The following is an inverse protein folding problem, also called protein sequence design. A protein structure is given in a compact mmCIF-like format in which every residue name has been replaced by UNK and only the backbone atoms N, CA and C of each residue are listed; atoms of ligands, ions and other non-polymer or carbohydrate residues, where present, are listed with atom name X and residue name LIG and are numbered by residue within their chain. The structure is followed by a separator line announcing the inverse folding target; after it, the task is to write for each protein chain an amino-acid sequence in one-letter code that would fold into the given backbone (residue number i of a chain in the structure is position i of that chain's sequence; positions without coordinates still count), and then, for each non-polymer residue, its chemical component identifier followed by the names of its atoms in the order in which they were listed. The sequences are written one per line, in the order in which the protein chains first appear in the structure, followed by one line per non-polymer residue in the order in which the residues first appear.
data_IF_481488887517
#
_entry.id   IF_481488887517
#
_cell.length_a   1.000
_cell.length_b   1.000
_cell.length_c   1.000
_cell.angle_alpha   90.00
_cell.angle_beta   90.00
_cell.angle_gamma   90.00
#
_symmetry.space_group_name_H-M   'P 1'
#
loop_
_entity.id
_entity.type
_entity.pdbx_description
1 polymer ?
#
# COMPACT_ATOMS: atom_id res chain seq x y z
N UNK A 1 -22.67 -5.43 56.51
CA UNK A 1 -22.45 -3.84 55.81
C UNK A 1 -22.43 -4.31 54.37
N UNK A 2 -21.17 -4.90 53.66
CA UNK A 2 -20.71 -4.95 52.51
C UNK A 2 -21.74 -6.06 51.88
N UNK A 3 -22.30 -7.27 52.82
CA UNK A 3 -23.25 -8.56 51.90
C UNK A 3 -24.62 -7.47 51.40
N UNK A 4 -24.93 -5.90 52.51
CA UNK A 4 -26.22 -5.94 51.85
C UNK A 4 -25.73 -4.35 50.73
N UNK A 5 -24.87 -4.25 50.75
CA UNK A 5 -24.39 -3.65 49.40
C UNK A 5 -23.94 -3.73 48.48
N UNK A 6 -23.41 -5.10 48.27
CA UNK A 6 -23.69 -6.22 47.27
C UNK A 6 -25.06 -6.97 46.55
N UNK A 7 -25.90 -7.24 47.65
CA UNK A 7 -27.28 -7.63 47.14
C UNK A 7 -28.44 -6.13 46.55
N UNK A 8 -27.99 -5.04 47.02
CA UNK A 8 -28.33 -3.18 46.76
C UNK A 8 -27.99 -3.75 45.30
N UNK A 9 -26.78 -3.84 44.85
CA UNK A 9 -25.85 -3.77 43.63
C UNK A 9 -26.32 -4.90 42.32
N UNK A 10 -27.01 -5.96 43.12
CA UNK A 10 -27.32 -7.02 42.07
C UNK A 10 -28.48 -6.46 41.71
N UNK A 11 -29.52 -6.53 42.71
CA UNK A 11 -31.25 -5.65 42.75
C UNK A 11 -31.26 -4.71 41.82
N UNK A 12 -30.52 -3.54 41.48
CA UNK A 12 -30.07 -2.53 41.03
C UNK A 12 -29.57 -2.87 39.64
N UNK A 13 -28.73 -3.98 39.24
CA UNK A 13 -28.36 -4.57 38.02
C UNK A 13 -29.69 -5.16 37.25
N UNK A 14 -30.72 -6.01 38.25
CA UNK A 14 -31.59 -6.79 37.83
C UNK A 14 -32.50 -5.37 37.41
N UNK A 15 -33.30 -4.62 37.90
CA UNK A 15 -34.24 -3.55 37.67
C UNK A 15 -33.17 -2.90 36.28
N UNK A 16 -32.13 -2.85 36.21
CA UNK A 16 -31.88 -2.33 34.96
C UNK A 16 -31.97 -3.04 33.38
N UNK A 17 -31.75 -4.38 33.76
CA UNK A 17 -31.58 -5.42 32.95
C UNK A 17 -32.93 -5.61 32.12
N UNK A 18 -34.64 -5.69 33.29
CA UNK A 18 -35.81 -5.44 32.98
C UNK A 18 -36.24 -3.99 32.08
N UNK A 19 -35.98 -3.15 33.08
CA UNK A 19 -35.73 -1.67 32.23
C UNK A 19 -35.20 -1.95 30.54
N UNK A 20 -34.28 -2.43 30.31
CA UNK A 20 -33.91 -2.34 29.04
C UNK A 20 -34.05 -3.63 28.05
N UNK A 21 -34.84 -4.61 28.46
CA UNK A 21 -35.86 -5.85 27.84
C UNK A 21 -35.05 -6.41 27.81
N UNK A 22 -33.45 -6.88 28.69
CA UNK A 22 -32.98 -7.54 28.79
C UNK A 22 -32.40 -8.77 30.60
N UNK A 23 -32.77 -9.74 30.32
CA UNK A 23 -32.78 -10.42 31.40
C UNK A 23 -30.85 -10.86 31.73
N UNK A 24 -30.37 -11.14 33.11
CA UNK A 24 -29.25 -11.59 33.71
C UNK A 24 -29.08 -13.01 33.80
N UNK A 25 -27.91 -13.49 33.17
CA UNK A 25 -27.17 -14.76 33.28
C UNK A 25 -26.23 -14.66 34.66
N UNK A 26 -26.07 -16.29 34.97
CA UNK A 26 -25.37 -16.52 36.26
C UNK A 26 -23.77 -15.92 36.65
N UNK A 27 -23.58 -15.31 35.39
CA UNK A 27 -22.57 -14.10 35.24
C UNK A 27 -22.82 -12.85 35.37
N UNK A 28 -23.87 -12.63 35.37
CA UNK A 28 -24.23 -11.05 35.53
C UNK A 28 -24.21 -10.47 34.45
N UNK A 29 -24.18 -11.16 33.17
CA UNK A 29 -24.17 -10.25 31.40
C UNK A 29 -25.78 -10.32 31.56
N UNK A 30 -25.99 -9.35 30.64
CA UNK A 30 -27.27 -8.98 29.82
C UNK A 30 -27.11 -10.09 28.74
N UNK A 31 -28.44 -10.37 28.69
CA UNK A 31 -28.91 -11.46 27.68
C UNK A 31 -30.15 -10.91 26.89
N UNK A 32 -30.55 -11.30 25.91
CA UNK A 32 -31.83 -11.01 25.15
C UNK A 32 -31.73 -12.62 24.57
N UNK A 33 -32.55 -13.12 24.36
CA UNK A 33 -33.30 -14.48 23.75
C UNK A 33 -32.60 -15.40 23.43
N UNK A 34 -31.83 -15.14 25.07
CA UNK A 34 -30.33 -16.51 25.40
C UNK A 34 -29.14 -16.16 24.97
N UNK A 35 -29.24 -15.07 24.52
CA UNK A 35 -27.43 -14.82 23.84
C UNK A 35 -27.14 -13.42 24.65
N UNK A 36 -25.68 -13.30 24.88
CA UNK A 36 -25.20 -12.13 25.79
C UNK A 36 -25.32 -10.55 24.98
N UNK A 37 -25.85 -9.95 25.66
CA UNK A 37 -25.66 -8.61 24.64
C UNK A 37 -24.88 -7.42 25.55
N UNK A 38 -23.88 -7.05 24.62
CA UNK A 38 -23.03 -6.13 24.79
C UNK A 38 -23.83 -4.75 25.13
N UNK A 39 -23.76 -4.51 26.28
CA UNK A 39 -23.97 -2.84 26.88
C UNK A 39 -22.68 -2.26 26.24
N UNK A 40 -23.23 -0.79 25.93
CA UNK A 40 -22.05 0.45 26.03
C UNK A 40 -22.07 0.85 26.77
N UNK A 41 -21.20 1.20 27.50
CA UNK A 41 -21.00 2.01 29.02
C UNK A 41 -19.97 3.01 28.85
N UNK A 42 -20.86 4.41 29.38
CA UNK A 42 -19.28 4.86 29.49
C UNK A 42 -17.88 4.44 30.57
N UNK A 43 -16.82 4.85 30.13
CA UNK A 43 -15.62 4.31 30.75
C UNK A 43 -15.34 5.19 32.29
N UNK A 44 -14.80 4.42 33.30
CA UNK A 44 -14.70 5.43 34.26
C UNK A 44 -13.81 6.19 34.01
N UNK A 45 -13.33 6.90 35.05
CA UNK A 45 -12.10 7.96 34.91
C UNK A 45 -10.97 6.92 35.07
N UNK A 46 -10.41 6.18 36.23
CA UNK A 46 -9.20 5.31 36.08
C UNK A 46 -9.53 4.26 34.40
N UNK A 47 -10.34 4.17 33.86
CA UNK A 47 -9.92 3.08 32.74
C UNK A 47 -9.57 3.64 31.63
N UNK A 48 -10.43 5.63 32.22
CA UNK A 48 -9.36 6.25 30.83
C UNK A 48 -8.25 6.59 30.86
N UNK A 49 -7.85 6.68 32.11
CA UNK A 49 -6.72 6.93 32.15
C UNK A 49 -5.76 6.02 32.19
N UNK A 50 -5.88 4.78 32.50
CA UNK A 50 -5.25 3.25 32.05
C UNK A 50 -4.88 3.43 30.48
N UNK A 51 -5.98 3.59 29.63
CA UNK A 51 -6.11 3.67 28.02
C UNK A 51 -4.96 4.65 28.01
N UNK A 52 -5.12 6.05 28.38
CA UNK A 52 -4.65 7.10 27.67
C UNK A 52 -3.07 6.78 27.90
N UNK A 53 -2.73 6.34 29.27
CA UNK A 53 -1.01 6.08 29.68
C UNK A 53 -0.82 4.96 28.81
N UNK A 54 -1.29 3.75 28.67
CA UNK A 54 -0.90 2.59 27.50
C UNK A 54 -0.31 3.21 26.32
N UNK A 55 -1.31 3.79 25.24
CA UNK A 55 -1.30 4.45 24.17
C UNK A 55 -0.15 5.46 23.93
N UNK A 56 -0.18 6.17 25.62
CA UNK A 56 1.15 7.54 25.30
C UNK A 56 2.33 6.67 25.45
N UNK A 57 2.38 5.42 26.15
CA UNK A 57 4.05 4.42 26.34
C UNK A 57 3.99 3.90 24.42
N UNK A 58 3.08 3.70 24.24
CA UNK A 58 3.27 2.89 22.93
C UNK A 58 3.91 3.83 21.57
N UNK A 59 3.27 5.47 21.60
CA UNK A 59 3.91 6.14 20.91
C UNK A 59 5.07 7.44 21.08
N UNK A 60 5.52 6.37 22.60
CA UNK A 60 6.69 7.47 23.24
C UNK A 60 6.37 8.95 23.44
N UNK A 61 5.21 9.46 24.17
CA UNK A 61 4.79 10.64 24.58
C UNK A 61 4.52 10.66 26.22
N UNK A 62 5.09 9.57 26.88
CA UNK A 62 4.40 9.38 28.20
C UNK A 62 4.97 11.01 28.98
N UNK A 63 6.16 11.51 28.80
CA UNK A 63 6.77 12.47 29.32
C UNK A 63 6.33 13.70 29.02
N UNK A 64 5.55 14.19 28.35
CA UNK A 64 4.65 15.08 27.57
C UNK A 64 3.04 15.26 27.65
N UNK A 65 2.68 14.71 28.73
CA UNK A 65 1.56 14.05 28.59
C UNK A 65 0.64 15.65 29.93
N UNK A 66 1.19 15.94 30.51
CA UNK A 66 1.07 17.21 30.96
C UNK A 66 1.16 18.78 30.09
N UNK A 67 1.69 18.36 28.91
CA UNK A 67 1.63 19.86 28.16
C UNK A 67 0.42 19.74 27.33
N UNK A 68 0.62 21.52 26.83
CA UNK A 68 -0.77 21.91 25.79
C UNK A 68 -0.10 21.63 24.20
N UNK A 69 -1.03 21.23 23.15
CA UNK A 69 -0.74 21.02 22.60
C UNK A 69 0.01 21.93 21.49
N UNK A 70 0.18 23.22 21.40
CA UNK A 70 0.93 24.47 21.38
C UNK A 70 2.62 24.55 21.95
N UNK A 71 2.70 23.43 22.97
CA UNK A 71 4.15 22.97 23.34
C UNK A 71 4.67 22.02 22.96
N UNK A 72 3.87 21.43 22.31
CA UNK A 72 4.57 20.31 20.97
C UNK A 72 5.07 20.21 19.94
N UNK A 73 6.20 19.79 19.65
CA UNK A 73 6.62 19.90 18.50
C UNK A 73 5.79 18.67 17.47
N UNK A 74 5.94 19.52 15.96
CA UNK A 74 5.04 18.65 15.10
C UNK A 74 5.30 17.31 15.03
N UNK A 75 6.28 16.77 15.34
CA UNK A 75 6.30 15.11 15.39
C UNK A 75 5.78 14.51 16.82
N UNK A 76 5.99 15.51 17.80
CA UNK A 76 5.22 15.24 19.23
C UNK A 76 3.21 15.13 18.96
N UNK A 77 3.10 16.23 17.94
CA UNK A 77 1.94 16.33 17.62
C UNK A 77 1.14 15.16 17.02
N UNK A 78 1.94 14.72 16.22
CA UNK A 78 1.32 13.68 15.27
C UNK A 78 1.18 12.42 15.94
N UNK A 79 2.55 12.36 16.67
CA UNK A 79 2.39 11.30 17.61
C UNK A 79 1.27 11.31 18.82
N UNK A 80 0.60 12.16 18.87
CA UNK A 80 -0.64 12.55 20.08
C UNK A 80 -1.69 12.19 18.87
N UNK A 81 -1.85 12.21 17.92
CA UNK A 81 -2.77 11.92 16.59
C UNK A 81 -2.98 10.79 16.43
N UNK A 82 -2.02 10.15 16.21
CA UNK A 82 -1.67 8.39 16.59
C UNK A 82 -2.59 7.71 17.67
N UNK A 83 -1.65 8.26 18.79
CA UNK A 83 -2.56 7.68 20.27
C UNK A 83 -4.15 7.96 20.41
N UNK A 84 -4.39 9.29 19.81
CA UNK A 84 -5.71 9.61 19.48
C UNK A 84 -6.79 8.74 18.66
N UNK A 85 -5.94 8.03 17.80
CA UNK A 85 -6.67 6.95 16.84
C UNK A 85 -6.76 5.61 17.59
N UNK A 86 -5.83 5.32 18.01
CA UNK A 86 -5.68 4.02 18.75
C UNK A 86 -6.11 3.47 20.40
N UNK A 87 -6.59 5.03 21.24
CA UNK A 87 -7.02 4.71 22.69
C UNK A 87 -8.74 4.29 22.17
N UNK A 88 -9.43 4.62 21.22
CA UNK A 88 -10.64 3.86 20.86
C UNK A 88 -10.99 2.22 20.47
N UNK A 89 -9.56 1.54 20.29
CA UNK A 89 -9.12 0.10 20.20
C UNK A 89 -10.46 -0.01 19.09
N UNK A 90 -9.62 0.31 17.93
CA UNK A 90 -10.80 0.51 16.79
C UNK A 90 -10.82 -1.03 16.21
N UNK A 91 -11.66 -1.54 14.90
CA UNK A 91 -11.30 -2.95 14.66
C UNK A 91 -10.31 -2.77 13.33
N UNK A 92 -10.72 -0.95 12.80
CA UNK A 92 -10.42 -0.54 11.33
C UNK A 92 -9.47 0.72 11.60
N UNK A 93 -8.39 0.86 11.63
CA UNK A 93 -7.34 2.12 12.34
C UNK A 93 -7.54 2.42 10.29
N UNK A 94 -7.72 3.97 10.05
CA UNK A 94 -7.45 4.55 9.15
C UNK A 94 -5.94 5.35 9.35
N UNK A 95 -4.56 5.38 8.81
CA UNK A 95 -3.91 6.41 9.04
C UNK A 95 -3.41 6.86 7.59
N UNK A 96 -3.50 8.43 7.18
CA UNK A 96 -2.88 8.80 6.55
C UNK A 96 -1.56 9.94 6.90
N UNK A 97 -0.50 9.11 5.84
CA UNK A 97 1.39 9.58 5.89
C UNK A 97 1.28 9.62 7.55
N UNK A 98 1.02 8.84 8.50
CA UNK A 98 1.54 8.98 9.85
C UNK A 98 3.10 9.34 10.91
N UNK A 99 3.52 8.76 9.97
CA UNK A 99 5.01 8.93 10.30
C UNK A 99 6.17 10.06 9.31
N UNK A 100 5.23 10.80 8.38
CA UNK A 100 5.95 11.57 7.35
C UNK A 100 6.58 13.18 7.79
N UNK A 101 6.11 13.50 9.13
CA UNK A 101 6.84 14.29 9.89
C UNK A 101 7.97 14.36 11.08
N UNK A 102 8.14 12.52 10.83
CA UNK A 102 9.21 12.08 12.03
C UNK A 102 10.67 11.93 11.46
N UNK A 103 11.70 12.20 12.58
CA UNK A 103 13.09 11.95 12.27
C UNK A 103 13.32 10.48 11.74
N UNK A 104 14.42 10.25 11.48
CA UNK A 104 14.77 8.92 10.54
C UNK A 104 14.84 7.66 11.91
N UNK A 105 15.56 8.04 12.28
CA UNK A 105 15.40 7.12 13.60
C UNK A 105 14.16 6.74 14.68
N UNK A 106 13.50 7.75 14.75
CA UNK A 106 11.90 7.53 15.57
C UNK A 106 11.05 6.50 14.17
N UNK A 107 10.66 7.36 13.14
CA UNK A 107 10.42 6.85 12.13
C UNK A 107 10.44 5.40 12.36
N UNK A 108 11.37 5.10 12.32
CA UNK A 108 11.85 3.64 12.53
C UNK A 108 11.31 2.68 13.68
N UNK A 109 11.49 3.59 14.83
CA UNK A 109 11.07 2.49 16.10
C UNK A 109 9.10 2.83 15.80
N UNK A 110 9.12 3.73 14.98
CA UNK A 110 7.36 3.88 15.14
C UNK A 110 6.79 2.95 14.04
N UNK A 111 7.72 2.26 13.43
CA UNK A 111 7.55 1.39 12.70
C UNK A 111 6.81 0.24 13.03
N UNK A 112 7.86 -0.25 13.64
CA UNK A 112 8.07 -1.24 14.15
C UNK A 112 7.01 -1.49 15.51
N UNK A 113 6.69 -0.35 16.19
CA UNK A 113 5.62 -0.12 17.44
C UNK A 113 4.39 -0.70 16.58
N UNK A 114 4.06 0.06 15.60
CA UNK A 114 3.19 -0.29 14.47
C UNK A 114 2.89 -1.38 14.24
N UNK A 115 3.76 -2.23 13.46
CA UNK A 115 3.49 -3.73 13.31
C UNK A 115 3.36 -4.65 14.19
N UNK A 116 4.35 -4.28 15.85
CA UNK A 116 3.83 -5.51 16.79
C UNK A 116 2.47 -4.93 17.20
N UNK A 117 2.28 -3.71 17.32
CA UNK A 117 0.72 -3.10 17.66
C UNK A 117 -0.69 -3.86 16.62
N UNK A 118 -0.61 -3.83 15.25
CA UNK A 118 -1.69 -4.92 13.77
C UNK A 118 -1.34 -6.03 14.53
N UNK A 119 -0.16 -6.60 15.38
CA UNK A 119 -0.37 -8.26 15.00
C UNK A 119 -1.06 -8.04 17.10
N UNK A 120 -0.65 -7.47 17.91
CA UNK A 120 -1.50 -7.45 19.24
C UNK A 120 -2.64 -7.10 19.15
N UNK A 121 -3.37 -6.29 18.26
CA UNK A 121 -4.96 -6.27 18.63
C UNK A 121 -5.63 -6.73 17.05
N UNK A 122 -4.92 -7.74 16.55
CA UNK A 122 -5.54 -7.93 15.22
C UNK A 122 -6.35 -7.48 14.49
N UNK A 123 -6.41 -5.88 14.45
CA UNK A 123 -6.93 -4.93 14.22
C UNK A 123 -6.61 -4.76 12.60
N UNK A 124 -7.69 -4.17 11.06
CA UNK A 124 -6.89 -4.12 10.73
C UNK A 124 -6.92 -2.53 9.76
N UNK A 125 -5.42 -2.44 9.64
CA UNK A 125 -4.75 -1.01 9.46
C UNK A 125 -4.95 -0.80 7.59
N UNK A 126 -5.33 0.68 7.60
CA UNK A 126 -5.44 0.87 6.29
C UNK A 126 -4.67 2.28 6.44
N UNK A 127 -3.49 1.79 5.41
CA UNK A 127 -2.07 3.07 6.03
C UNK A 127 -2.01 3.39 4.36
N UNK A 128 -2.03 4.89 4.20
CA UNK A 128 -1.15 5.40 3.11
C UNK A 128 -0.09 6.17 3.70
N UNK A 129 0.45 6.05 2.50
CA UNK A 129 2.56 6.47 2.60
C UNK A 129 2.84 6.53 1.14
N UNK A 130 3.60 7.63 0.81
CA UNK A 130 4.64 7.76 -0.14
C UNK A 130 5.82 6.94 0.15
N UNK A 131 6.08 6.53 1.04
CA UNK A 131 7.56 5.64 1.33
C UNK A 131 7.25 4.71 1.52
N UNK A 132 8.06 3.90 0.13
CA UNK A 132 7.86 2.35 -0.24
C UNK A 132 8.71 2.02 0.40
N UNK A 133 9.31 1.90 1.78
CA UNK A 133 10.01 1.04 2.34
C UNK A 133 8.73 0.95 3.74
N UNK A 134 8.14 1.81 4.25
CA UNK A 134 7.09 1.89 4.70
C UNK A 134 5.83 0.98 4.19
N UNK A 135 5.78 0.95 2.96
CA UNK A 135 4.72 0.28 2.43
C UNK A 135 5.15 -0.88 2.57
N UNK A 136 6.15 -1.37 2.23
CA UNK A 136 7.11 -2.98 2.10
C UNK A 136 7.10 -3.38 3.36
N UNK A 137 7.17 -2.99 4.64
CA UNK A 137 7.83 -3.28 5.65
C UNK A 137 6.41 -3.28 6.47
N UNK A 138 5.77 -2.48 6.60
CA UNK A 138 4.24 -2.69 7.05
C UNK A 138 2.93 -3.67 6.49
N UNK A 139 3.01 -3.55 5.08
CA UNK A 139 2.05 -4.10 4.53
C UNK A 139 1.75 -5.36 4.45
N UNK A 140 0.60 -5.71 5.08
CA UNK A 140 0.35 -7.77 4.23
C UNK A 140 -0.01 -7.52 2.57
N UNK A 141 -0.53 -6.24 2.55
CA UNK A 141 -1.04 -5.95 1.46
C UNK A 141 -0.89 -4.87 0.48
N UNK A 142 -0.32 -4.49 -0.60
CA UNK A 142 -0.46 -3.23 -1.15
C UNK A 142 -1.53 -2.96 -2.21
N UNK A 143 -2.06 -1.49 -1.98
CA UNK A 143 -2.54 -0.61 -2.86
C UNK A 143 -1.96 -0.04 -3.09
N UNK A 144 -1.57 -0.37 -4.86
CA UNK A 144 -0.69 0.64 -5.72
C UNK A 144 -1.25 2.01 -6.58
N UNK A 145 -2.25 2.70 -6.38
CA UNK A 145 -2.46 3.83 -7.27
C UNK A 145 -2.04 4.88 -7.79
N UNK A 146 -2.67 4.85 -9.06
CA UNK A 146 -1.66 6.33 -9.78
C UNK A 146 -3.02 7.05 -10.68
N UNK A 147 -3.55 8.25 -10.21
CA UNK A 147 -4.01 9.33 -10.54
C UNK A 147 -5.40 8.60 -10.85
N UNK A 148 -5.60 8.18 -9.33
CA UNK A 148 -6.91 7.69 -9.10
C UNK A 148 -7.26 6.07 -9.67
N UNK A 149 -6.78 5.25 -10.50
CA UNK A 149 -6.24 3.96 -11.28
C UNK A 149 -5.83 3.42 -9.95
N UNK A 150 -6.53 1.98 -9.74
CA UNK A 150 -5.74 1.09 -9.34
C UNK A 150 -4.55 0.11 -10.22
N UNK A 151 -3.07 0.32 -9.85
CA UNK A 151 -2.37 -0.33 -10.78
C UNK A 151 -1.94 -1.92 -10.26
N UNK A 152 -1.92 -1.82 -8.78
CA UNK A 152 -1.50 -3.43 -8.53
C UNK A 152 -2.20 -3.60 -7.23
N UNK A 153 -2.80 -4.47 -6.54
CA UNK A 153 -3.08 -5.26 -5.12
C UNK A 153 -2.96 -6.15 -5.19
N UNK A 154 -1.55 -6.25 -4.02
CA UNK A 154 -1.32 -7.86 -4.01
C UNK A 154 -0.10 -7.23 -2.65
N UNK A 155 0.54 -8.73 -2.39
CA UNK A 155 1.34 -9.06 -1.50
C UNK A 155 3.05 -7.90 -1.61
N UNK A 156 3.58 -7.83 -0.73
CA UNK A 156 4.75 -6.77 -1.07
C UNK A 156 5.62 -7.14 -1.74
N UNK A 157 5.93 -8.72 -1.64
CA UNK A 157 6.93 -9.60 -2.39
C UNK A 157 6.34 -9.76 -3.95
N UNK A 158 5.23 -10.00 -4.36
CA UNK A 158 4.68 -9.72 -5.58
C UNK A 158 4.56 -8.49 -6.20
N UNK A 159 4.40 -7.59 -5.72
CA UNK A 159 4.51 -6.06 -6.49
C UNK A 159 5.74 -6.25 -6.47
N UNK A 160 6.86 -6.29 -5.76
CA UNK A 160 7.97 -6.26 -5.90
C UNK A 160 8.72 -7.46 -7.40
N UNK A 161 8.64 -8.33 -7.71
CA UNK A 161 9.18 -9.60 -8.44
C UNK A 161 8.06 -9.40 -9.36
N UNK A 162 6.76 -9.50 -9.31
CA UNK A 162 5.65 -9.57 -10.52
C UNK A 162 4.88 -8.21 -10.66
N UNK A 163 5.66 -7.21 -10.81
CA UNK A 163 4.76 -5.71 -11.38
C UNK A 163 3.89 -6.05 -12.81
N UNK A 164 2.64 -5.71 -12.53
CA UNK A 164 1.69 -5.71 -12.94
C UNK A 164 1.76 -5.03 -14.65
N UNK A 165 2.60 -4.38 -14.27
CA UNK A 165 2.62 -2.80 -15.61
C UNK A 165 4.36 -2.09 -15.13
N UNK A 166 4.39 -1.57 -16.62
CA UNK A 166 6.14 -0.79 -15.97
C UNK A 166 6.20 0.37 -15.31
N UNK A 167 5.01 1.04 -15.18
CA UNK A 167 4.45 2.00 -14.03
C UNK A 167 4.93 0.99 -12.91
N UNK A 168 4.52 0.45 -12.20
CA UNK A 168 5.03 -0.34 -10.75
C UNK A 168 6.04 -0.89 -10.76
N UNK A 169 6.76 -1.43 -11.99
CA UNK A 169 8.10 -1.40 -11.89
C UNK A 169 9.09 -0.33 -11.78
N UNK A 170 8.75 0.39 -12.19
CA UNK A 170 9.33 1.60 -11.96
C UNK A 170 9.44 2.51 -10.38
N UNK A 171 8.23 2.29 -9.99
CA UNK A 171 8.04 3.11 -8.70
C UNK A 171 8.06 2.33 -7.44
N UNK A 172 8.27 0.39 -7.30
CA UNK A 172 8.83 0.15 -6.44
C UNK A 172 9.89 -0.78 -6.60
N UNK A 173 10.62 -0.20 -5.57
CA UNK A 173 12.67 -0.47 -5.55
C UNK A 173 12.98 0.48 -5.25
N UNK A 174 14.49 0.65 -4.39
CA UNK A 174 15.28 1.58 -4.40
C UNK A 174 16.99 0.50 -4.05
N UNK A 175 17.31 1.06 -5.15
CA UNK A 175 17.31 1.67 -6.45
C UNK A 175 16.26 1.46 -7.21
N UNK A 176 15.45 2.14 -8.08
CA UNK A 176 14.55 1.71 -9.23
C UNK A 176 15.06 0.73 -9.87
N UNK A 177 13.89 -0.11 -10.96
CA UNK A 177 15.03 -0.69 -12.11
C UNK A 177 15.46 -0.33 -13.49
N UNK A 178 16.13 -0.98 -13.79
CA UNK A 178 16.54 -0.48 -15.37
C UNK A 178 15.61 -1.11 -16.25
N UNK A 179 15.54 -0.10 -17.12
CA UNK A 179 14.81 -0.38 -18.49
C UNK A 179 15.22 -0.16 -19.72
N UNK A 180 15.36 -1.12 -20.34
CA UNK A 180 16.26 -1.31 -21.84
C UNK A 180 14.93 -1.53 -23.13
N UNK A 181 14.89 -0.29 -23.77
CA UNK A 181 14.27 -0.74 -25.14
C UNK A 181 14.98 -1.72 -26.01
N UNK A 182 14.66 -3.00 -26.17
CA UNK A 182 14.59 -4.19 -27.11
C UNK A 182 13.71 -4.38 -28.21
N UNK A 183 14.22 -4.50 -29.57
CA UNK A 183 13.55 -5.60 -30.70
C UNK A 183 14.00 -6.87 -30.34
N UNK A 184 12.43 -7.87 -29.74
CA UNK A 184 12.88 -9.03 -29.44
C UNK A 184 11.77 -9.93 -30.83
N UNK A 185 12.34 -11.31 -30.61
CA UNK A 185 11.17 -12.05 -31.08
C UNK A 185 11.22 -13.69 -30.23
N UNK A 186 9.84 -14.30 -30.20
CA UNK A 186 10.39 -15.20 -29.53
C UNK A 186 10.06 -16.83 -31.00
N UNK A 187 10.92 -17.53 -30.50
CA UNK A 187 11.27 -18.47 -30.59
C UNK A 187 10.25 -19.70 -30.89
N UNK A 188 10.03 -20.90 -31.65
CA UNK A 188 9.47 -21.85 -31.30
C UNK A 188 9.76 -22.90 -29.71
N UNK A 189 10.52 -22.34 -29.07
CA UNK A 189 11.00 -23.20 -28.09
C UNK A 189 10.79 -22.62 -27.39
N UNK A 190 9.88 -21.15 -27.25
CA UNK A 190 9.78 -20.41 -25.79
C UNK A 190 10.93 -19.15 -25.81
N UNK A 191 12.32 -19.10 -26.14
CA UNK A 191 13.24 -18.51 -25.99
C UNK A 191 12.69 -17.13 -26.57
N UNK A 192 12.87 -15.83 -26.35
CA UNK A 192 12.90 -14.52 -26.47
C UNK A 192 14.27 -13.85 -26.88
N UNK A 193 14.61 -13.92 -28.29
CA UNK A 193 15.98 -13.31 -29.25
C UNK A 193 15.69 -11.74 -28.79
N UNK A 194 16.75 -11.30 -28.11
CA UNK A 194 16.71 -9.76 -28.51
C UNK A 194 18.00 -8.69 -28.51
N UNK A 195 17.77 -7.63 -29.54
CA UNK A 195 18.42 -7.09 -29.94
C UNK A 195 18.43 -5.83 -28.99
N UNK A 196 19.58 -5.00 -28.19
CA UNK A 196 19.81 -4.15 -26.95
C UNK A 196 20.96 -3.44 -28.24
N UNK A 197 20.55 -2.11 -27.36
CA UNK A 197 21.58 -0.87 -27.10
C UNK A 197 23.18 -1.15 -28.12
N UNK A 198 23.20 -0.55 -28.76
CA UNK A 198 24.01 -0.90 -29.85
C UNK A 198 24.52 -1.92 -30.76
N UNK A 199 23.37 -3.03 -30.96
CA UNK A 199 22.87 -4.81 -31.52
C UNK A 199 23.45 -5.71 -30.41
N UNK A 200 24.08 -5.65 -29.22
CA UNK A 200 24.16 -6.37 -28.65
C UNK A 200 23.10 -7.28 -28.71
N UNK A 201 23.43 -8.77 -29.03
CA UNK A 201 22.17 -9.82 -28.85
C UNK A 201 22.12 -10.63 -27.65
N UNK A 202 21.05 -10.57 -27.06
CA UNK A 202 20.54 -11.32 -25.63
C UNK A 202 19.47 -12.31 -25.74
N UNK A 203 19.29 -13.53 -25.40
CA UNK A 203 18.12 -14.47 -25.06
C UNK A 203 17.65 -14.64 -23.47
N UNK A 204 16.40 -14.44 -23.61
CA UNK A 204 15.61 -14.56 -22.29
C UNK A 204 15.14 -15.74 -22.77
N UNK A 205 15.05 -16.62 -21.52
CA UNK A 205 13.92 -17.55 -21.36
C UNK A 205 13.24 -17.80 -20.11
N UNK A 206 11.89 -17.01 -20.70
CA UNK A 206 10.78 -17.31 -19.55
C UNK A 206 10.72 -18.18 -18.83
N UNK A 207 10.76 -18.21 -17.18
CA UNK A 207 10.30 -19.51 -16.29
C UNK A 207 9.05 -20.03 -16.29
N UNK A 208 7.81 -18.84 -16.75
CA UNK A 208 6.43 -19.63 -17.02
C UNK A 208 6.56 -19.11 -18.85
N UNK A 209 6.16 -20.88 -19.47
CA UNK A 209 5.76 -20.57 -20.60
C UNK A 209 4.72 -19.16 -20.96
N UNK A 210 5.59 -18.63 -21.99
CA UNK A 210 4.46 -17.13 -22.26
C UNK A 210 4.59 -17.27 -24.01
N UNK A 211 3.43 -17.05 -24.08
CA UNK A 211 3.02 -17.34 -25.75
C UNK A 211 2.67 -15.66 -26.45
N UNK A 212 4.11 -15.03 -26.18
CA UNK A 212 3.94 -13.50 -27.05
C UNK A 212 2.52 -13.31 -28.25
N UNK A 213 2.94 -13.85 -29.01
CA UNK A 213 1.59 -13.58 -30.42
C UNK A 213 0.19 -13.69 -29.53
N UNK A 214 -0.19 -14.58 -28.81
CA UNK A 214 -1.52 -14.58 -27.84
C UNK A 214 -1.47 -13.52 -27.38
N UNK A 215 -0.13 -12.99 -26.69
CA UNK A 215 -0.51 -12.30 -25.46
C UNK A 215 -1.07 -10.61 -25.90
N UNK A 216 -0.13 -10.74 -27.16
CA UNK A 216 0.08 -9.59 -28.19
C UNK A 216 -2.08 -9.30 -28.76
N UNK A 217 -2.55 -10.47 -29.26
CA UNK A 217 -3.76 -10.57 -29.85
C UNK A 217 -4.86 -10.31 -28.94
N UNK A 218 -4.48 -10.93 -27.42
CA UNK A 218 -5.34 -10.54 -26.34
C UNK A 218 -4.94 -9.01 -25.93
N UNK A 219 -4.42 -7.94 -26.12
CA UNK A 219 -3.80 -7.07 -25.70
C UNK A 219 -4.69 -6.13 -26.41
N UNK A 220 -4.37 -6.27 -27.95
CA UNK A 220 -5.16 -5.48 -28.87
C UNK A 220 -6.84 -5.52 -29.06
N UNK A 221 -7.43 -7.17 -28.60
CA UNK A 221 -8.34 -6.99 -28.03
C UNK A 221 -9.29 -6.66 -27.55
N UNK A 222 -8.76 -6.10 -26.27
CA UNK A 222 -8.90 -5.88 -24.81
C UNK A 222 -9.14 -4.25 -25.07
N UNK A 223 -7.71 -3.56 -25.68
CA UNK A 223 -8.04 -2.14 -26.13
C UNK A 223 -9.12 -1.98 -26.80
N UNK A 224 -9.51 -2.50 -27.83
CA UNK A 224 -10.21 -2.27 -28.79
C UNK A 224 -11.58 -1.98 -28.14
N UNK A 225 -11.86 -3.39 -27.37
CA UNK A 225 -13.03 -3.53 -26.25
C UNK A 225 -13.23 -2.35 -25.15
N UNK A 226 -12.17 -2.02 -24.28
CA UNK A 226 -12.06 -0.75 -24.09
C UNK A 226 -12.23 0.91 -24.17
N UNK A 227 -11.99 1.14 -25.93
CA UNK A 227 -12.47 1.86 -26.40
C UNK A 227 -13.44 2.13 -27.20
N UNK A 228 -14.02 1.15 -27.67
CA UNK A 228 -15.77 1.01 -27.39
C UNK A 228 -16.64 1.42 -26.33
N UNK A 229 -16.40 1.09 -25.46
CA UNK A 229 -16.58 0.95 -24.27
C UNK A 229 -16.54 2.40 -23.67
N UNK A 230 -15.40 2.98 -24.12
CA UNK A 230 -15.08 4.22 -23.46
C UNK A 230 -15.82 5.50 -24.46
N UNK A 231 -15.97 4.91 -25.85
CA UNK A 231 -16.96 5.62 -26.95
C UNK A 231 -18.33 5.32 -26.54
N UNK A 232 -18.65 4.52 -25.57
CA UNK A 232 -20.13 4.47 -25.39
C UNK A 232 -20.46 5.59 -24.57
N UNK A 233 -19.40 5.53 -23.46
CA UNK A 233 -19.93 6.32 -22.09
C UNK A 233 -19.72 7.97 -22.53
N UNK A 234 -18.57 8.05 -23.09
CA UNK A 234 -18.60 9.39 -24.00
C UNK A 234 -19.68 10.09 -24.55
N UNK A 235 -20.73 8.98 -24.99
CA UNK A 235 -22.69 9.64 -25.55
C UNK A 235 -23.07 9.92 -24.18
N UNK A 236 -22.34 10.33 -23.15
CA UNK A 236 -23.44 10.18 -21.70
C UNK A 236 -23.35 11.59 -21.40
N UNK A 237 -24.29 12.08 -21.12
CA UNK A 237 -23.93 13.16 -21.23
C UNK A 237 -23.42 13.48 -19.30
N UNK A 238 -22.73 14.51 -19.66
CA UNK A 238 -21.84 14.81 -18.71
C UNK A 238 -20.65 13.94 -17.80
N UNK A 239 -20.22 12.78 -19.05
CA UNK A 239 -19.35 12.11 -18.78
C UNK A 239 -17.72 13.03 -18.93
N UNK A 240 -16.77 13.20 -17.60
CA UNK A 240 -15.42 13.22 -17.41
C UNK A 240 -14.43 12.09 -17.82
N UNK A 241 -13.94 11.61 -19.01
CA UNK A 241 -12.61 11.07 -18.56
C UNK A 241 -12.18 10.77 -17.97
N UNK A 242 -12.10 9.96 -16.80
CA UNK A 242 -10.86 9.69 -15.71
C UNK A 242 -10.03 8.71 -16.25
N UNK A 243 -9.63 9.30 -17.24
CA UNK A 243 -8.31 8.44 -18.08
C UNK A 243 -7.08 8.61 -17.04
N UNK A 244 -6.35 7.22 -17.24
CA UNK A 244 -5.05 7.50 -16.60
C UNK A 244 -4.46 8.41 -17.57
N UNK A 245 -4.09 9.64 -17.65
CA UNK A 245 -3.41 10.16 -18.65
C UNK A 245 -1.60 10.05 -18.55
N UNK A 246 -1.12 8.74 -18.10
CA UNK A 246 0.34 8.13 -18.48
C UNK A 246 -0.07 7.56 -19.76
N UNK A 247 -0.21 7.85 -20.56
CA UNK A 247 0.30 7.74 -21.86
C UNK A 247 1.93 7.51 -21.87
N UNK A 248 2.36 8.48 -21.23
CA UNK A 248 4.19 8.67 -20.44
C UNK A 248 4.63 6.98 -20.72
N UNK A 249 3.90 5.83 -20.35
CA UNK A 249 4.47 4.72 -20.17
C UNK A 249 4.07 3.41 -21.57
N UNK A 250 3.97 4.43 -22.80
CA UNK A 250 3.89 3.60 -24.15
C UNK A 250 4.56 3.30 -24.60
N UNK A 251 5.61 3.67 -24.24
CA UNK A 251 7.29 3.29 -24.31
C UNK A 251 8.37 4.22 -24.11
N UNK A 252 8.26 5.60 -23.77
CA UNK A 252 8.89 6.39 -23.18
C UNK A 252 9.28 6.50 -21.41
N UNK A 253 10.48 5.29 -21.85
CA UNK A 253 11.46 5.89 -20.16
C UNK A 253 11.91 6.65 -19.92
N UNK A 254 12.63 6.83 -20.65
CA UNK A 254 13.60 8.40 -20.92
C UNK A 254 12.16 9.75 -20.47
N UNK A 255 12.74 10.22 -18.87
CA UNK A 255 11.89 11.33 -18.70
C UNK A 255 12.46 12.53 -19.88
N UNK A 256 11.95 12.37 -21.04
CA UNK A 256 11.28 13.79 -21.97
C UNK A 256 11.44 14.82 -20.94
N UNK A 257 11.97 15.86 -21.18
CA UNK A 257 11.63 17.31 -20.68
C UNK A 257 10.08 17.70 -21.06
N UNK A 258 9.67 18.07 -20.86
CA UNK A 258 7.83 17.94 -21.67
C UNK A 258 7.95 18.94 -22.57
N UNK A 259 8.97 20.31 -23.13
CA UNK A 259 9.32 20.95 -23.79
C UNK A 259 10.28 20.51 -25.87
N UNK A 260 10.16 19.08 -25.35
CA UNK A 260 10.87 18.57 -26.94
C UNK A 260 9.61 18.22 -28.06
N UNK A 261 9.25 19.41 -28.67
CA UNK A 261 8.82 18.94 -29.64
C UNK A 261 9.18 17.54 -30.94
N UNK A 262 10.61 17.03 -30.65
CA UNK A 262 10.77 16.20 -31.30
C UNK A 262 10.26 14.48 -30.89
N UNK A 263 9.04 14.82 -30.54
CA UNK A 263 7.65 13.31 -30.38
C UNK A 263 6.94 13.56 -31.10
N UNK A 264 7.03 14.18 -32.15
CA UNK A 264 6.35 13.76 -33.33
C UNK A 264 6.44 13.18 -34.72
N UNK A 265 7.88 12.64 -34.02
CA UNK A 265 8.14 11.39 -35.41
C UNK A 265 8.99 10.77 -34.80
N UNK A 266 8.37 10.01 -33.45
CA UNK A 266 8.29 8.39 -33.20
C UNK A 266 8.03 7.59 -33.86
N UNK A 267 9.18 6.64 -33.67
CA UNK A 267 8.70 5.08 -35.04
C UNK A 267 7.24 4.96 -34.21
N UNK A 268 6.64 4.38 -35.58
CA UNK A 268 5.46 3.24 -35.04
C UNK A 268 5.87 2.29 -33.97
N UNK A 269 5.24 1.43 -33.09
CA UNK A 269 5.00 0.81 -32.30
C UNK A 269 5.13 -0.34 -33.19
N UNK A 270 5.66 -1.31 -32.75
CA UNK A 270 5.64 -2.87 -33.44
C UNK A 270 5.47 -4.00 -32.55
N UNK A 271 5.07 -4.88 -32.62
CA UNK A 271 5.16 -6.48 -32.04
C UNK A 271 6.67 -7.05 -31.43
N UNK A 272 7.39 -6.03 -32.58
CA UNK A 272 8.67 -6.56 -32.37
C UNK A 272 9.53 -5.96 -31.28
N UNK A 273 8.74 -4.73 -30.69
CA UNK A 273 9.59 -3.65 -29.55
C UNK A 273 8.64 -4.05 -28.38
N UNK A 274 9.80 -4.50 -27.22
CA UNK A 274 9.68 -5.27 -26.38
C UNK A 274 10.34 -4.38 -25.28
N UNK A 275 10.12 -4.08 -23.70
CA UNK A 275 11.13 -3.40 -22.88
C UNK A 275 11.86 -4.86 -21.88
N UNK A 276 13.14 -4.68 -21.66
CA UNK A 276 13.60 -5.35 -21.05
C UNK A 276 14.06 -4.65 -19.63
N UNK A 277 12.99 -4.87 -18.48
CA UNK A 277 13.28 -4.51 -16.66
C UNK A 277 14.21 -5.70 -16.08
N UNK A 278 15.59 -5.13 -15.06
CA UNK A 278 16.53 -5.80 -14.82
C UNK A 278 16.38 -5.02 -13.51
N UNK A 279 16.70 -5.71 -12.49
CA UNK A 279 16.25 -5.01 -11.27
C UNK A 279 17.92 -4.64 -10.74
N UNK A 280 18.41 -4.03 -10.32
CA UNK A 280 19.73 -3.74 -9.82
C UNK A 280 20.69 -5.26 -9.46
N UNK A 281 20.15 -5.49 -8.36
CA UNK A 281 20.31 -6.53 -7.58
C UNK A 281 20.87 -7.98 -8.72
N UNK A 282 20.39 -7.97 -9.89
CA UNK A 282 20.83 -9.18 -10.80
C UNK A 282 21.48 -8.43 -11.90
N UNK A 283 22.38 -7.00 -11.94
CA UNK A 283 23.18 -6.67 -12.76
C UNK A 283 25.01 -7.15 -12.03
N UNK A 284 25.79 -7.98 -12.40
CA UNK A 284 26.72 -8.36 -12.20
C UNK A 284 28.30 -7.69 -12.67
N UNK A 285 28.94 -7.19 -12.63
CA UNK A 285 30.55 -6.78 -13.09
C UNK A 285 30.99 -7.84 -13.16
N UNK A 286 30.98 -7.87 -14.94
CA UNK A 286 32.05 -9.16 -14.93
C UNK A 286 33.14 -8.30 -16.12
N UNK A 287 34.56 -9.53 -15.97
CA UNK A 287 35.58 -8.82 -17.06
C UNK A 287 35.36 -9.03 -18.20
N UNK A 288 34.44 -10.87 -18.92
CA UNK A 288 34.09 -10.37 -19.86
C UNK A 288 32.40 -10.70 -20.16
N UNK A 289 32.33 -9.26 -20.62
CA UNK A 289 30.92 -9.11 -20.91
C UNK A 289 30.62 -8.69 -22.07
N UNK A 290 29.40 -8.87 -23.23
CA UNK A 290 28.75 -8.20 -24.17
C UNK A 290 28.54 -7.05 -24.21
N UNK A 291 27.82 -6.61 -22.75
CA UNK A 291 27.50 -5.49 -22.22
C UNK A 291 28.48 -4.60 -21.53
N UNK A 292 28.84 -3.75 -22.48
CA UNK A 292 29.86 -2.55 -21.95
C UNK A 292 29.06 -0.94 -21.15
N UNK A 293 29.55 -0.60 -20.03
CA UNK A 293 29.49 0.62 -19.52
C UNK A 293 30.60 1.37 -18.56
N UNK A 294 29.99 2.40 -18.61
CA UNK A 294 31.00 3.41 -17.69
C UNK A 294 30.83 3.70 -16.28
N UNK A 295 31.18 3.29 -14.97
CA UNK A 295 30.90 4.17 -14.05
C UNK A 295 30.60 5.44 -13.66
N UNK A 296 29.72 6.05 -13.67
CA UNK A 296 29.66 7.09 -13.55
C UNK A 296 30.11 8.10 -12.23
N UNK A 297 29.48 7.03 -10.89
CA UNK A 297 29.10 6.96 -9.31
C UNK A 297 29.02 5.76 -9.09
N UNK A 298 29.74 5.82 -8.04
CA UNK A 298 29.55 4.60 -6.81
C UNK A 298 28.80 5.33 -5.71
N UNK A 299 27.65 4.52 -5.08
CA UNK A 299 27.17 4.76 -4.00
C UNK A 299 27.38 3.43 -2.91
#
# INVERSE_FOLDING_TARGET
AEIAALEAKAEAAHKTAQASGCTLDAEYRYCRDGEAVMQTRKLTKEEIDLTVRRVSRIVKIGMFMDRYPAELSGGQQQRVAIARTLAPEPTVLFMDEPLSNLDAKLRLEMRYELQRLHVETGSTFVYVTHDQMEAMTLATQICLINNGVLQQYEAPLDVYHHPANLFVADFVGNPSINFVEVKGRQAADGTISMTMLGGVQATFRPKKPVELAAWFADRDRSEEEKAVALREKAKEKGYVEKGNKDEVFRYHIAKVDEEDDSLQDAPEITNEDLVLGIRPEFLDIADSSNLRGEIYGAM
#
